data_IF_063833828318
#
_entry.id   IF_063833828318
#
_cell.length_a   1.000
_cell.length_b   1.000
_cell.length_c   1.000
_cell.angle_alpha   90.00
_cell.angle_beta   90.00
_cell.angle_gamma   90.00
#
_symmetry.space_group_name_H-M   'P 1'
#
loop_
_entity.id
_entity.type
_entity.pdbx_description
1 polymer ?
#
# COMPACT_ATOMS: atom_id res chain seq x y z
N UNK A 1 -6.05 17.05 -15.19
CA UNK A 1 -6.39 15.99 -14.06
C UNK A 1 -6.66 14.62 -14.31
N UNK A 2 -5.74 13.70 -14.31
CA UNK A 2 -5.74 12.10 -14.94
C UNK A 2 -6.53 11.69 -13.44
N UNK A 3 -7.00 10.76 -14.07
CA UNK A 3 -7.77 9.54 -12.85
C UNK A 3 -6.83 8.88 -12.40
N UNK A 4 -6.54 8.90 -10.94
CA UNK A 4 -5.80 8.33 -9.89
C UNK A 4 -6.38 7.00 -9.38
N UNK A 5 -6.12 6.09 -9.31
CA UNK A 5 -6.67 4.86 -8.42
C UNK A 5 -5.62 4.83 -7.30
N UNK A 6 -6.60 5.04 -6.02
CA UNK A 6 -5.51 5.01 -4.54
C UNK A 6 -6.37 4.00 -3.84
N UNK A 7 -5.47 2.96 -3.07
CA UNK A 7 -5.76 2.06 -2.64
C UNK A 7 -4.20 1.70 -1.37
N UNK A 8 -5.04 1.85 0.03
CA UNK A 8 -4.15 1.39 0.64
C UNK A 8 -2.37 2.66 0.47
N UNK A 9 -1.53 1.93 0.61
CA UNK A 9 -0.77 2.92 0.00
C UNK A 9 0.02 2.83 -1.19
N UNK A 10 -0.99 1.96 -2.06
CA UNK A 10 -0.75 2.08 -3.66
C UNK A 10 -1.67 3.50 -4.45
N UNK A 11 -0.65 4.13 -5.26
CA UNK A 11 -1.07 5.47 -5.63
C UNK A 11 -0.71 4.82 -7.39
N UNK A 12 -1.66 4.73 -8.59
CA UNK A 12 -1.79 4.56 -10.07
C UNK A 12 -2.32 4.83 -10.97
N UNK A 13 -2.27 5.96 -12.03
CA UNK A 13 -3.43 5.94 -12.81
C UNK A 13 -4.02 5.11 -13.40
N UNK A 14 -3.52 3.45 -13.05
CA UNK A 14 -4.25 2.60 -14.21
C UNK A 14 -4.34 1.47 -12.27
N UNK A 15 -6.21 0.81 -13.01
CA UNK A 15 -6.23 -0.07 -11.44
C UNK A 15 -5.37 -1.63 -11.53
N UNK A 16 -4.79 -1.96 -12.87
CA UNK A 16 -4.20 -3.21 -12.93
C UNK A 16 -3.23 -3.21 -12.11
N UNK A 17 -2.31 -1.76 -12.15
CA UNK A 17 -1.21 -1.66 -11.72
C UNK A 17 -1.35 -1.58 -9.92
N UNK A 18 -2.48 -1.32 -9.50
CA UNK A 18 -2.82 -1.48 -7.93
C UNK A 18 -3.12 -3.07 -7.69
N UNK A 19 -3.63 -3.80 -8.55
CA UNK A 19 -3.72 -5.49 -8.07
C UNK A 19 -2.20 -5.82 -8.19
N UNK A 20 -1.64 -5.56 -9.41
CA UNK A 20 -0.08 -6.30 -9.29
C UNK A 20 0.90 -6.04 -8.11
N UNK A 21 0.52 -4.70 -7.77
CA UNK A 21 1.06 -4.39 -6.64
C UNK A 21 0.64 -5.16 -5.14
N UNK A 22 -0.34 -5.63 -5.07
CA UNK A 22 -1.09 -6.24 -3.77
C UNK A 22 -0.49 -7.86 -4.08
N UNK A 23 -0.38 -8.49 -5.05
CA UNK A 23 0.29 -9.49 -5.36
C UNK A 23 1.81 -9.77 -5.08
N UNK A 24 2.42 -8.78 -5.53
CA UNK A 24 3.96 -8.28 -5.13
C UNK A 24 4.28 -8.01 -3.71
N UNK A 25 3.43 -7.45 -3.16
CA UNK A 25 3.54 -6.83 -1.44
C UNK A 25 3.30 -8.26 -0.61
N UNK A 26 2.15 -9.16 -1.18
CA UNK A 26 1.76 -10.18 -0.64
C UNK A 26 2.92 -11.23 -0.49
N UNK A 27 3.74 -11.72 -1.77
CA UNK A 27 4.45 -12.12 -1.80
C UNK A 27 6.13 -11.79 -1.91
N UNK A 28 6.26 -10.77 -1.39
CA UNK A 28 7.32 -9.93 -0.26
C UNK A 28 8.34 -9.20 -1.75
N UNK A 29 8.29 -9.20 -2.80
CA UNK A 29 8.69 -9.18 -3.68
C UNK A 29 8.82 -7.15 -3.83
N UNK A 30 8.12 -6.78 -3.00
CA UNK A 30 8.91 -4.94 -3.38
C UNK A 30 9.43 -4.57 -1.82
N UNK A 31 10.57 -3.78 -2.27
CA UNK A 31 11.92 -4.37 -1.21
C UNK A 31 10.98 -3.21 0.00
N UNK A 32 11.18 -3.55 0.43
CA UNK A 32 11.00 -2.94 2.49
C UNK A 32 11.76 -1.53 2.74
N UNK A 33 11.18 -0.07 2.62
CA UNK A 33 12.25 0.27 3.52
C UNK A 33 13.12 0.39 4.26
N UNK A 34 14.55 0.83 4.06
CA UNK A 34 15.95 -0.01 4.92
C UNK A 34 15.68 0.25 6.18
N UNK A 35 14.78 1.35 6.46
CA UNK A 35 14.99 1.59 8.03
C UNK A 35 13.51 1.69 8.61
N UNK A 36 12.61 0.22 7.77
CA UNK A 36 11.06 0.14 8.16
C UNK A 36 10.65 -1.55 7.82
N UNK A 37 11.69 -1.73 7.68
CA UNK A 37 11.52 -3.50 7.21
C UNK A 37 11.37 -4.40 8.62
N UNK A 38 11.54 -4.50 9.49
CA UNK A 38 11.42 -5.37 10.73
C UNK A 38 10.08 -5.78 10.93
N UNK A 39 8.64 -4.82 10.54
CA UNK A 39 7.34 -5.63 10.52
C UNK A 39 6.34 -5.43 9.17
N UNK A 40 6.07 -6.52 9.05
CA UNK A 40 5.53 -6.80 7.61
C UNK A 40 3.45 -6.52 8.02
N UNK A 41 3.70 -5.71 7.67
CA UNK A 41 1.82 -5.05 7.20
C UNK A 41 1.23 -5.09 6.84
N UNK A 42 -0.04 -6.63 6.63
CA UNK A 42 -0.14 -7.65 6.04
C UNK A 42 -1.64 -6.58 4.72
N UNK A 43 -2.11 -7.00 3.37
CA UNK A 43 -3.17 -5.94 3.02
C UNK A 43 -4.17 -6.65 4.12
N UNK A 44 -5.05 -5.28 3.83
CA UNK A 44 -6.28 -5.65 4.30
C UNK A 44 -7.54 -6.34 3.33
N UNK A 45 -8.26 -7.84 4.30
CA UNK A 45 -9.45 -8.35 3.56
C UNK A 45 -10.62 -7.31 2.89
N UNK A 46 -10.92 -6.31 3.41
CA UNK A 46 -11.68 -5.32 3.06
C UNK A 46 -11.26 -4.61 2.00
N UNK A 47 -12.00 -4.26 1.30
CA UNK A 47 -11.76 -3.15 -0.50
C UNK A 47 -12.21 -2.10 0.10
N UNK A 48 -13.06 -1.92 1.53
CA UNK A 48 -13.33 -0.55 1.41
C UNK A 48 -12.28 -0.48 2.45
N UNK A 49 -11.67 0.92 2.06
CA UNK A 49 -10.22 1.49 3.26
C UNK A 49 -11.44 2.31 4.34
N UNK A 50 -11.19 1.31 5.46
CA UNK A 50 -11.72 2.49 6.91
C UNK A 50 -10.60 3.50 6.80
N UNK A 51 -10.86 4.83 6.37
CA UNK A 51 -10.64 6.40 6.04
C UNK A 51 -10.95 6.36 8.15
N UNK A 52 -9.83 6.05 8.94
CA UNK A 52 -9.56 6.58 10.01
C UNK A 52 -9.27 5.51 11.37
N UNK A 53 -9.10 4.16 11.34
CA UNK A 53 -8.78 3.69 12.57
C UNK A 53 -7.70 2.42 12.48
N UNK A 54 -6.42 3.29 12.78
CA UNK A 54 -5.34 2.17 13.29
C UNK A 54 -4.06 2.04 11.90
N UNK A 55 -4.16 2.64 10.80
CA UNK A 55 -2.54 2.79 10.11
C UNK A 55 -1.86 3.19 10.75
N UNK A 56 -0.23 3.45 11.47
CA UNK A 56 0.21 4.01 11.85
C UNK A 56 0.57 5.42 10.69
N UNK A 57 0.06 6.69 11.23
CA UNK A 57 0.58 7.56 10.18
C UNK A 57 2.19 7.44 9.43
N UNK A 58 1.72 7.91 8.19
CA UNK A 58 2.74 7.37 7.13
C UNK A 58 3.73 8.21 7.55
N UNK A 59 4.47 7.60 8.39
CA UNK A 59 6.36 8.45 9.28
C UNK A 59 6.99 9.16 7.61
N UNK A 60 6.37 10.02 6.63
CA UNK A 60 7.20 10.89 6.00
C UNK A 60 8.54 10.47 6.34
N UNK A 61 8.66 9.47 5.09
CA UNK A 61 10.57 9.26 4.48
C UNK A 61 10.96 10.39 4.71
N UNK A 62 12.20 10.84 5.74
CA UNK A 62 12.00 12.16 5.86
C UNK A 62 13.91 12.02 5.23
#
# INVERSE_FOLDING_TARGET
>A
LGNRFIWWNFVSSRRDRIEQAKADWQAGRILLPPTDNHEFVPLPDDRTRPAGSGSPPPQALS
#
